data_IF_452409565009
#
_entry.id   IF_452409565009
#
_cell.length_a   1.000
_cell.length_b   1.000
_cell.length_c   1.000
_cell.angle_alpha   90.00
_cell.angle_beta   90.00
_cell.angle_gamma   90.00
#
_symmetry.space_group_name_H-M   'P 1'
#
loop_
_entity.id
_entity.type
_entity.pdbx_description
1 polymer ?
#
# COMPACT_ATOMS: atom_id res chain seq x y z
N UNK A 1 -8.97 0.02 15.21
CA UNK A 1 -9.35 0.01 14.29
C UNK A 1 -8.60 0.65 13.43
N UNK A 2 -8.51 -0.04 12.23
CA UNK A 2 -7.87 0.15 10.81
C UNK A 2 -8.85 1.61 9.83
N UNK A 3 -8.40 1.71 9.46
CA UNK A 3 -8.86 3.19 8.49
C UNK A 3 -8.62 3.11 7.16
N UNK A 4 -9.39 2.76 6.54
CA UNK A 4 -9.23 2.97 5.09
C UNK A 4 -9.77 3.93 4.11
N UNK A 5 -9.66 4.52 3.06
CA UNK A 5 -10.21 5.80 2.49
C UNK A 5 -12.05 5.78 2.52
N UNK A 6 -12.44 4.45 2.36
CA UNK A 6 -14.29 4.57 1.73
C UNK A 6 -14.83 3.22 2.54
N UNK A 7 -14.25 1.98 2.76
CA UNK A 7 -14.71 0.74 3.49
C UNK A 7 -13.97 0.87 5.12
N UNK A 8 -13.19 1.27 5.19
CA UNK A 8 -12.98 1.21 6.42
C UNK A 8 -13.42 2.33 7.58
N UNK A 9 -13.85 3.28 6.85
CA UNK A 9 -14.83 4.63 7.30
C UNK A 9 -15.96 4.22 7.85
N UNK A 10 -16.76 3.49 6.69
CA UNK A 10 -17.82 2.81 6.91
C UNK A 10 -17.94 1.91 8.07
N UNK A 11 -16.83 1.03 8.44
CA UNK A 11 -16.59 -0.17 9.88
C UNK A 11 -16.35 0.98 10.73
N UNK A 12 -15.89 1.63 10.59
CA UNK A 12 -15.40 2.87 11.58
C UNK A 12 -16.94 3.37 12.42
N UNK A 13 -17.41 4.06 11.79
CA UNK A 13 -19.21 4.33 11.69
C UNK A 13 -19.92 3.84 12.19
N UNK A 14 -20.05 2.94 11.22
CA UNK A 14 -20.71 1.29 12.15
C UNK A 14 -20.67 0.69 13.55
N UNK A 15 -18.89 0.84 14.26
CA UNK A 15 -18.71 0.45 14.99
C UNK A 15 -18.61 1.36 16.15
N UNK A 16 -18.40 3.24 15.72
CA UNK A 16 -18.82 3.93 16.57
C UNK A 16 -20.66 4.17 17.12
N UNK A 17 -21.09 3.56 16.27
CA UNK A 17 -22.16 3.63 16.44
C UNK A 17 -23.21 2.77 17.76
N UNK A 18 -22.29 1.51 17.99
CA UNK A 18 -22.65 0.82 18.71
C UNK A 18 -21.70 0.91 19.78
N UNK A 19 -20.74 1.56 20.22
CA UNK A 19 -19.87 1.50 21.20
C UNK A 19 -20.77 2.63 22.30
N UNK A 20 -20.89 2.62 23.85
CA UNK A 20 -21.13 3.36 24.25
C UNK A 20 -20.31 4.81 24.63
N UNK A 21 -21.26 5.60 25.22
CA UNK A 21 -20.44 6.61 25.47
C UNK A 21 -19.13 6.95 26.35
N UNK A 22 -18.91 5.77 26.80
CA UNK A 22 -17.43 5.67 27.50
C UNK A 22 -16.28 5.18 26.71
N UNK A 23 -16.64 4.57 25.33
CA UNK A 23 -16.22 3.81 24.47
C UNK A 23 -15.15 4.41 23.43
N UNK A 24 -13.94 4.09 23.08
CA UNK A 24 -13.33 4.70 22.28
C UNK A 24 -12.58 3.85 21.21
N UNK A 25 -13.18 4.92 19.72
CA UNK A 25 -12.23 4.42 18.76
C UNK A 25 -10.52 4.71 18.63
N UNK A 26 -9.47 3.62 18.53
CA UNK A 26 -8.78 4.46 17.61
C UNK A 26 -8.01 3.72 16.82
N UNK A 27 -8.12 4.81 15.53
CA UNK A 27 -7.84 4.68 14.20
C UNK A 27 -6.58 4.57 14.27
N UNK A 28 -5.62 4.06 13.25
CA UNK A 28 -4.65 3.93 12.64
C UNK A 28 -3.87 3.57 11.45
N UNK A 29 -3.44 4.29 10.67
CA UNK A 29 -3.21 4.83 9.50
C UNK A 29 -1.57 5.11 8.95
N UNK A 30 -0.74 4.71 8.31
CA UNK A 30 0.33 4.85 8.16
C UNK A 30 0.48 5.95 7.23
N UNK A 31 -0.81 6.08 6.36
CA UNK A 31 -0.89 7.52 5.22
C UNK A 31 -2.04 8.37 5.67
N UNK A 32 -0.85 9.53 6.05
CA UNK A 32 -1.38 10.93 6.59
C UNK A 32 -2.89 11.15 6.00
N UNK A 33 -2.41 11.04 4.47
CA UNK A 33 -3.84 11.96 3.88
C UNK A 33 -5.43 10.21 4.18
N UNK A 34 -5.22 9.17 4.56
CA UNK A 34 -6.32 8.56 5.04
C UNK A 34 -6.88 8.81 6.18
N UNK A 35 -5.78 9.05 6.99
CA UNK A 35 -6.29 9.77 8.42
C UNK A 35 -6.79 11.20 8.63
N UNK A 36 -6.60 12.54 7.31
CA UNK A 36 -7.21 13.64 7.02
C UNK A 36 -8.68 13.21 6.64
N UNK A 37 -8.77 12.42 5.73
CA UNK A 37 -9.94 12.00 5.16
C UNK A 37 -10.87 11.09 6.34
N UNK A 38 -10.28 10.08 6.93
CA UNK A 38 -10.96 10.13 8.29
C UNK A 38 -11.59 10.97 9.57
N UNK A 39 -11.15 12.05 9.72
CA UNK A 39 -11.07 12.68 10.79
C UNK A 39 -12.32 13.85 10.10
N UNK A 40 -12.27 13.88 8.79
CA UNK A 40 -13.61 14.90 7.83
C UNK A 40 -15.08 13.89 7.85
N UNK A 41 -14.70 12.63 7.49
CA UNK A 41 -15.63 11.37 7.57
C UNK A 41 -15.99 11.30 9.24
N UNK A 42 -15.90 11.49 9.92
CA UNK A 42 -15.93 11.00 11.12
C UNK A 42 -16.29 12.18 12.46
N UNK A 43 -16.45 12.99 11.60
CA UNK A 43 -16.19 14.55 12.51
C UNK A 43 -17.75 14.53 13.53
N UNK A 44 -18.84 13.85 13.16
CA UNK A 44 -20.28 13.88 14.04
C UNK A 44 -19.52 12.84 15.57
N UNK A 45 -18.07 12.09 15.19
CA UNK A 45 -17.87 11.72 16.80
C UNK A 45 -17.04 12.44 17.22
N UNK A 46 -17.12 12.18 18.70
CA UNK A 46 -15.99 12.59 19.27
C UNK A 46 -15.39 11.64 20.51
N UNK A 47 -15.48 10.78 20.69
CA UNK A 47 -15.05 9.23 20.63
C UNK A 47 -14.03 8.36 19.64
N UNK A 48 -12.98 9.20 19.15
CA UNK A 48 -12.06 9.12 17.99
C UNK A 48 -11.22 9.44 18.04
N UNK A 49 -9.95 8.98 18.56
CA UNK A 49 -8.45 8.91 18.49
C UNK A 49 -7.62 8.23 17.15
N UNK A 50 -7.24 9.67 16.42
CA UNK A 50 -6.38 9.15 15.10
C UNK A 50 -4.54 9.06 15.38
N UNK A 51 -4.28 8.56 15.46
CA UNK A 51 -2.88 8.09 15.35
C UNK A 51 -2.10 7.35 13.48
N UNK A 52 -0.71 8.35 13.43
CA UNK A 52 -0.47 8.14 12.73
C UNK A 52 0.80 6.82 12.84
N UNK A 53 0.71 5.97 12.26
CA UNK A 53 2.25 4.85 12.55
C UNK A 53 1.51 3.34 11.90
N UNK A 54 2.16 2.86 11.88
CA UNK A 54 2.52 1.32 11.18
C UNK A 54 1.75 0.49 12.00
N UNK A 55 0.61 -0.50 11.30
CA UNK A 55 0.68 -1.34 12.39
C UNK A 55 1.51 -2.83 13.44
N UNK A 56 2.35 -3.00 12.93
CA UNK A 56 4.00 -3.28 13.59
C UNK A 56 4.28 -3.02 14.61
N UNK A 57 3.59 -1.48 14.88
CA UNK A 57 4.35 -0.58 16.42
C UNK A 57 2.98 -0.62 16.81
N UNK A 58 2.64 -1.61 17.28
CA UNK A 58 0.54 -1.41 17.67
C UNK A 58 1.35 -1.13 19.15
N UNK A 59 1.79 -1.69 19.87
CA UNK A 59 2.41 -1.23 20.86
C UNK A 59 3.27 -0.62 21.81
N UNK A 60 4.08 0.31 20.66
CA UNK A 60 4.49 1.71 21.23
C UNK A 60 3.61 2.67 20.67
N UNK A 61 2.99 2.10 20.00
CA UNK A 61 1.14 3.42 19.89
C UNK A 61 0.54 3.34 21.14
N UNK A 62 0.60 2.53 21.27
CA UNK A 62 -0.92 2.12 22.91
C UNK A 62 -0.29 2.82 23.79
N UNK A 63 1.16 2.69 23.99
CA UNK A 63 2.22 2.74 25.08
C UNK A 63 1.88 4.73 25.16
N UNK A 64 2.17 4.46 24.42
CA UNK A 64 2.01 6.86 23.45
C UNK A 64 0.97 6.84 23.86
N UNK A 65 -0.37 6.45 23.73
CA UNK A 65 -1.56 6.83 23.57
C UNK A 65 -2.20 7.03 25.13
N UNK A 66 -1.49 6.02 26.12
CA UNK A 66 -1.89 4.88 27.57
C UNK A 66 -3.06 4.68 27.16
N UNK A 67 -2.89 3.22 25.97
CA UNK A 67 -4.03 2.43 26.12
C UNK A 67 -3.61 0.81 26.87
N UNK A 68 -3.55 0.68 27.95
CA UNK A 68 -3.23 -0.60 28.60
C UNK A 68 -4.14 -2.26 27.78
N UNK A 69 -5.50 -2.46 27.35
CA UNK A 69 -6.08 -3.23 26.89
C UNK A 69 -7.37 -2.78 25.61
N UNK A 70 -7.26 -3.66 24.96
CA UNK A 70 -8.54 -2.92 24.15
C UNK A 70 -9.39 -4.72 23.71
N UNK A 71 -10.82 -4.23 24.00
CA UNK A 71 -11.87 -5.11 23.38
C UNK A 71 -11.92 -5.87 22.10
N UNK A 72 -11.05 -5.08 21.19
CA UNK A 72 -11.11 -5.94 19.99
C UNK A 72 -10.38 -5.07 18.87
N UNK A 73 -9.51 -5.34 17.73
CA UNK A 73 -9.09 -5.08 17.16
C UNK A 73 -9.81 -5.55 15.12
N UNK A 74 -9.77 -4.41 14.57
CA UNK A 74 -10.06 -4.85 13.25
C UNK A 74 -8.96 -4.19 12.47
N UNK A 75 -8.00 -5.43 11.51
CA UNK A 75 -7.41 -5.01 10.44
C UNK A 75 -7.91 -5.16 9.10
N UNK A 76 -8.11 -4.37 8.58
CA UNK A 76 -8.14 -3.88 7.02
C UNK A 76 -6.56 -3.50 6.39
N UNK A 77 -6.18 -4.76 6.15
CA UNK A 77 -5.04 -4.73 5.50
C UNK A 77 -4.76 -4.42 3.81
N UNK A 78 -3.68 -3.75 3.08
CA UNK A 78 -4.10 -3.90 1.98
C UNK A 78 -3.87 -2.09 1.09
N UNK A 79 -4.11 -2.27 0.19
CA UNK A 79 -4.16 -0.88 -0.72
C UNK A 79 -5.63 -0.33 -0.81
N UNK A 80 -5.98 1.03 -0.56
CA UNK A 80 -7.44 1.35 -0.64
C UNK A 80 -7.81 1.90 -1.51
N UNK A 81 -9.07 1.94 -2.51
CA UNK A 81 -9.60 2.18 -3.79
C UNK A 81 -8.68 3.71 -4.22
N UNK A 82 -9.30 4.27 -2.97
CA UNK A 82 -8.60 5.77 -3.32
C UNK A 82 -6.68 5.88 -3.60
N UNK A 83 -5.68 4.72 -3.20
CA UNK A 83 -4.76 5.04 -3.53
C UNK A 83 -4.38 3.83 -4.99
N UNK A 84 -5.30 3.64 -5.59
CA UNK A 84 -5.63 2.85 -7.09
C UNK A 84 -5.99 3.87 -7.74
N UNK A 85 -7.02 4.49 -7.65
CA UNK A 85 -7.72 5.74 -8.16
C UNK A 85 -6.59 7.18 -8.29
N UNK A 86 -5.76 7.35 -7.60
CA UNK A 86 -5.15 8.53 -6.88
C UNK A 86 -3.76 8.44 -8.10
N UNK A 87 -3.44 7.97 -9.37
CA UNK A 87 -2.55 7.65 -10.21
C UNK A 87 -0.89 8.24 -10.07
N UNK A 88 -1.08 9.31 -9.36
CA UNK A 88 0.39 10.24 -9.05
C UNK A 88 0.67 9.07 -7.59
N UNK A 89 0.32 8.41 -7.23
CA UNK A 89 0.23 7.09 -6.36
C UNK A 89 1.30 6.41 -6.39
N UNK A 90 1.55 6.09 -7.68
CA UNK A 90 2.35 4.72 -8.87
C UNK A 90 1.74 3.63 -8.04
N UNK A 91 0.38 3.34 -7.64
CA UNK A 91 0.05 2.21 -7.14
C UNK A 91 -0.69 1.54 -8.41
N UNK A 92 -1.15 2.31 -9.11
CA UNK A 92 -1.72 1.14 -10.55
C UNK A 92 -0.53 1.21 -11.54
N UNK A 93 -0.94 -0.04 -12.74
CA UNK A 93 0.05 -0.24 -13.58
C UNK A 93 -0.49 0.51 -14.59
N UNK A 94 -2.25 1.18 -14.42
CA UNK A 94 -2.37 1.57 -15.50
C UNK A 94 -1.86 3.80 -15.72
N UNK A 95 -1.76 4.04 -17.08
CA UNK A 95 -1.17 4.92 -17.19
C UNK A 95 0.81 5.20 -17.07
N UNK A 96 0.81 6.47 -17.18
CA UNK A 96 2.14 6.67 -16.80
C UNK A 96 2.68 8.15 -16.03
N UNK A 97 2.84 7.19 -14.61
CA UNK A 97 3.18 8.01 -13.77
C UNK A 97 4.21 8.03 -13.05
N UNK A 98 4.99 8.36 -12.04
CA UNK A 98 5.99 8.77 -11.20
C UNK A 98 5.67 6.80 -10.62
N UNK A 99 7.00 5.86 -10.30
CA UNK A 99 7.09 5.00 -9.76
C UNK A 99 6.91 5.49 -8.38
N UNK A 100 6.35 5.75 -7.67
CA UNK A 100 6.23 5.68 -5.89
C UNK A 100 5.93 4.71 -5.17
N UNK A 101 4.81 4.61 -5.30
CA UNK A 101 4.07 3.16 -4.33
C UNK A 101 4.20 3.18 -2.92
N UNK A 102 4.98 4.44 -2.34
CA UNK A 102 4.31 4.71 -0.94
C UNK A 102 3.33 5.20 -0.24
N UNK A 103 3.41 4.36 0.73
CA UNK A 103 1.82 4.35 1.71
C UNK A 103 1.95 5.63 2.32
N UNK A 104 3.17 5.63 3.08
CA UNK A 104 3.40 6.81 4.08
C UNK A 104 4.51 7.56 3.01
N UNK A 105 4.26 8.90 2.23
CA UNK A 105 5.18 9.89 1.82
C UNK A 105 6.32 10.09 2.88
N UNK A 106 6.49 10.22 3.98
CA UNK A 106 7.54 10.16 5.15
C UNK A 106 8.81 9.74 4.62
N UNK A 107 8.21 8.41 4.46
CA UNK A 107 9.39 7.16 3.64
C UNK A 107 10.34 7.69 2.78
N UNK A 108 11.51 7.45 2.88
CA UNK A 108 12.48 7.38 1.39
C UNK A 108 12.46 6.00 0.82
N UNK A 109 12.02 5.36 0.99
CA UNK A 109 12.08 4.19 -0.06
C UNK A 109 11.30 4.20 -0.54
N UNK A 110 10.99 4.30 -2.51
CA UNK A 110 10.26 4.55 -3.48
C UNK A 110 9.98 3.20 -4.13
N UNK A 111 9.06 2.54 -4.94
CA UNK A 111 9.10 1.78 -5.90
C UNK A 111 10.46 1.83 -7.00
N UNK A 112 10.75 3.00 -7.26
CA UNK A 112 11.44 3.37 -8.30
C UNK A 112 12.76 3.21 -7.57
N UNK A 113 12.93 3.53 -6.21
CA UNK A 113 14.29 3.28 -5.53
C UNK A 113 14.67 1.92 -5.64
N UNK A 114 13.57 0.97 -5.41
CA UNK A 114 13.67 -0.47 -5.18
C UNK A 114 13.93 -1.42 -6.61
N UNK A 115 13.23 -1.28 -8.02
CA UNK A 115 13.50 -1.35 -9.59
C UNK A 115 15.00 -0.86 -9.58
N UNK A 116 15.39 0.08 -9.00
CA UNK A 116 16.64 0.98 -9.74
C UNK A 116 17.68 0.19 -9.21
N UNK A 117 17.45 -0.13 -7.83
CA UNK A 117 19.06 -0.76 -6.77
C UNK A 117 19.41 -1.37 -6.38
N UNK A 118 18.30 -2.35 -6.22
CA UNK A 118 18.14 -3.84 -5.53
C UNK A 118 18.83 -4.94 -6.57
N UNK A 119 19.18 -5.65 -5.91
CA UNK A 119 19.97 -7.50 -6.98
C UNK A 119 19.13 -7.56 -7.54
N UNK A 120 19.21 -8.00 -8.95
CA UNK A 120 18.39 -9.27 -9.52
C UNK A 120 17.83 -10.29 -8.89
N UNK A 121 18.80 -11.07 -7.80
CA UNK A 121 18.19 -11.93 -6.58
C UNK A 121 17.00 -11.51 -5.43
N UNK A 122 17.42 -10.22 -5.43
CA UNK A 122 16.29 -9.74 -4.05
C UNK A 122 15.03 -9.30 -5.14
N UNK A 123 15.17 -8.96 -6.08
CA UNK A 123 14.23 -8.09 -6.89
C UNK A 123 12.86 -9.59 -7.57
N UNK A 124 13.76 -10.41 -8.30
CA UNK A 124 12.94 -11.74 -8.17
C UNK A 124 12.11 -12.40 -6.78
N UNK A 125 12.73 -11.99 -6.00
CA UNK A 125 12.57 -13.00 -4.33
C UNK A 125 11.00 -12.00 -4.14
N UNK A 126 10.96 -10.78 -4.00
CA UNK A 126 10.08 -9.48 -3.72
C UNK A 126 9.02 -10.08 -4.99
N UNK A 127 9.01 -10.13 -6.07
CA UNK A 127 7.84 -10.26 -6.91
C UNK A 127 7.56 -11.57 -6.77
N UNK A 128 8.56 -12.83 -6.12
CA UNK A 128 7.91 -14.24 -6.28
C UNK A 128 6.88 -14.17 -4.75
N UNK A 129 7.80 -13.49 -3.61
CA UNK A 129 6.90 -14.05 -2.68
C UNK A 129 5.77 -13.14 -2.26
N UNK A 130 5.76 -11.80 -2.66
CA UNK A 130 4.78 -11.41 -2.15
C UNK A 130 3.36 -10.62 -3.61
N UNK A 131 4.16 -10.98 -5.13
CA UNK A 131 3.39 -11.18 -6.16
C UNK A 131 2.91 -12.38 -6.51
N UNK A 132 3.74 -13.32 -5.92
CA UNK A 132 3.17 -14.51 -6.24
C UNK A 132 3.30 -15.00 -7.74
N UNK A 133 3.98 -14.15 -8.47
CA UNK A 133 4.89 -13.84 -10.16
C UNK A 133 5.69 -15.07 -10.43
N UNK A 134 5.17 -16.18 -11.22
CA UNK A 134 5.76 -17.23 -11.50
C UNK A 134 7.21 -17.12 -12.42
N UNK A 135 7.13 -15.48 -13.16
CA UNK A 135 8.13 -14.85 -14.10
C UNK A 135 9.45 -14.05 -13.25
N UNK A 136 8.96 -14.40 -11.90
CA UNK A 136 9.76 -12.97 -11.60
C UNK A 136 11.46 -12.64 -11.44
N UNK A 137 11.72 -14.16 -12.02
CA UNK A 137 13.09 -14.41 -12.09
C UNK A 137 13.45 -13.21 -13.56
N UNK A 138 12.93 -13.71 -14.49
CA UNK A 138 12.85 -13.31 -16.32
C UNK A 138 12.52 -11.83 -16.22
N UNK A 139 11.52 -11.17 -14.97
CA UNK A 139 10.92 -10.05 -14.74
C UNK A 139 13.00 -9.22 -13.97
N UNK A 140 12.78 -9.59 -13.00
CA UNK A 140 13.76 -9.26 -12.53
C UNK A 140 15.40 -8.94 -13.33
N UNK A 141 15.64 -10.09 -14.23
CA UNK A 141 16.50 -10.16 -14.83
C UNK A 141 16.55 -8.76 -16.27
N UNK A 142 15.39 -8.98 -16.52
CA UNK A 142 15.01 -7.47 -17.71
C UNK A 142 15.04 -6.48 -17.31
N UNK A 143 14.47 -6.50 -15.77
CA UNK A 143 14.47 -4.98 -15.13
C UNK A 143 15.70 -4.67 -14.95
N UNK A 144 16.97 -5.72 -14.69
CA UNK A 144 18.63 -4.97 -14.45
C UNK A 144 18.94 -4.92 -15.41
N UNK A 145 18.72 -5.71 -16.67
CA UNK A 145 19.28 -5.15 -17.84
C UNK A 145 18.65 -4.11 -18.67
N UNK A 146 18.04 -3.67 -18.17
CA UNK A 146 17.15 -2.18 -19.00
C UNK A 146 17.76 -1.05 -18.25
N UNK A 147 17.92 -0.92 -16.57
CA UNK A 147 18.70 -0.42 -15.79
C UNK A 147 19.82 0.32 -15.84
N UNK A 148 20.74 -0.85 -16.49
CA UNK A 148 22.34 -0.38 -17.06
C UNK A 148 22.30 0.49 -18.54
N UNK A 149 21.34 0.66 -18.73
CA UNK A 149 21.14 1.85 -20.22
C UNK A 149 19.82 3.06 -19.75
N UNK A 150 19.21 3.12 -18.78
CA UNK A 150 18.09 4.33 -18.87
C UNK A 150 17.45 3.64 -17.16
N UNK A 151 17.39 4.67 -16.33
CA UNK A 151 16.71 4.93 -15.00
C UNK A 151 15.18 4.04 -15.18
N UNK A 152 14.60 3.48 -14.67
CA UNK A 152 12.94 3.48 -14.95
C UNK A 152 12.33 4.40 -13.72
N UNK A 153 11.62 5.06 -14.63
CA UNK A 153 11.05 6.10 -13.59
C UNK A 153 9.56 6.19 -13.80
N UNK A 154 9.39 5.47 -14.30
CA UNK A 154 7.33 5.78 -14.97
C UNK A 154 6.70 4.63 -14.47
N UNK A 155 5.65 3.76 -14.07
CA UNK A 155 4.66 2.88 -14.30
C UNK A 155 4.49 2.26 -15.89
N UNK A 156 4.69 2.82 -16.69
CA UNK A 156 4.65 2.38 -17.77
C UNK A 156 5.67 1.91 -18.62
N UNK A 157 7.21 2.11 -17.71
CA UNK A 157 8.47 1.54 -18.07
C UNK A 157 8.30 0.53 -17.50
N UNK A 158 8.43 0.44 -16.45
CA UNK A 158 7.88 -0.77 -15.96
C UNK A 158 7.04 -2.02 -16.29
N UNK A 159 6.20 -1.18 -16.30
CA UNK A 159 4.85 -1.87 -17.61
C UNK A 159 5.37 -2.76 -19.02
N UNK A 160 6.05 -2.14 -19.68
CA UNK A 160 6.17 -2.70 -20.36
C UNK A 160 7.50 -3.31 -20.36
N UNK A 161 8.41 -3.67 -19.08
CA UNK A 161 9.51 -4.46 -19.37
C UNK A 161 8.93 -5.88 -18.45
N UNK A 162 7.64 -5.75 -17.91
CA UNK A 162 7.22 -6.78 -17.19
C UNK A 162 6.79 -7.55 -18.23
N UNK A 163 6.02 -6.81 -19.30
CA UNK A 163 4.76 -7.62 -20.66
C UNK A 163 5.97 -8.44 -21.57
N UNK A 164 7.56 -7.95 -21.74
CA UNK A 164 8.26 -8.04 -22.93
C UNK A 164 9.03 -9.38 -22.14
N UNK A 165 8.51 -9.13 -20.56
CA UNK A 165 9.27 -10.50 -20.11
C UNK A 165 8.33 -12.28 -19.70
N UNK A 166 7.24 -11.67 -20.06
CA UNK A 166 6.23 -12.74 -20.07
C UNK A 166 5.93 -13.48 -21.59
N UNK A 167 5.83 -14.95 -21.83
CA UNK A 167 5.47 -15.70 -22.75
C UNK A 167 3.65 -15.49 -23.02
N UNK A 168 3.51 -15.26 -24.16
CA UNK A 168 2.38 -14.98 -24.80
C UNK A 168 0.65 -15.47 -24.17
N UNK A 169 1.46 -16.48 -23.32
CA UNK A 169 0.20 -17.41 -22.99
C UNK A 169 -0.11 -17.14 -21.75
N UNK A 170 0.94 -16.49 -20.84
CA UNK A 170 0.76 -15.84 -19.69
C UNK A 170 -0.07 -14.60 -19.64
N UNK A 171 -0.17 -13.55 -20.89
CA UNK A 171 -0.64 -12.89 -21.14
C UNK A 171 -2.34 -12.34 -21.21
N UNK A 172 -2.95 -13.90 -21.45
CA UNK A 172 -4.12 -13.93 -21.58
C UNK A 172 -4.95 -14.05 -20.12
N UNK A 173 -4.29 -14.45 -19.19
CA UNK A 173 -5.26 -13.89 -17.27
C UNK A 173 -5.34 -13.22 -16.88
N UNK A 174 -5.36 -12.15 -17.70
CA UNK A 174 -5.37 -10.96 -17.02
C UNK A 174 -4.16 -9.89 -17.75
N UNK A 175 -4.05 -8.56 -17.01
CA UNK A 175 -3.04 -7.76 -17.06
C UNK A 175 -1.59 -8.03 -16.53
N UNK A 176 -0.64 -8.58 -17.46
CA UNK A 176 0.86 -8.65 -16.90
C UNK A 176 1.61 -8.36 -15.99
N UNK A 177 0.98 -7.34 -15.76
CA UNK A 177 1.56 -6.43 -14.60
C UNK A 177 0.99 -6.65 -12.95
N UNK A 178 -0.04 -7.37 -13.14
CA UNK A 178 -1.38 -7.13 -11.45
C UNK A 178 -0.30 -7.98 -10.69
N UNK A 179 0.70 -8.72 -10.87
CA UNK A 179 0.93 -9.60 -9.72
C UNK A 179 2.59 -9.12 -9.57
N UNK A 180 2.80 -7.49 -10.47
CA UNK A 180 4.18 -7.47 -9.87
C UNK A 180 4.13 -5.63 -8.87
N UNK A 181 2.79 -5.64 -9.58
CA UNK A 181 2.21 -3.91 -8.52
C UNK A 181 1.56 -4.39 -7.64
#
# INVERSE_FOLDING_TARGET
AWISHEKGNQYSKEILKQLSSKGLLVGIDRDQEALKAAKENLKEFQNVKYVHGNHDEIEDIFEKIEIQEVDGILLDLGVSSYQLDERERGFSYLGNNELDMRMDKTQSLTAKEVVNTYSEENLANIIYEYGEERFSRQIAKNVCEYRKNKEIETTEELVKIIEKSMPAFAKKDGHPAKRTF
#
